data_IF_112615596568
#
_entry.id   IF_112615596568
#
_cell.length_a   1.000
_cell.length_b   1.000
_cell.length_c   1.000
_cell.angle_alpha   90.00
_cell.angle_beta   90.00
_cell.angle_gamma   90.00
#
_symmetry.space_group_name_H-M   'P 1'
#
loop_
_entity.id
_entity.type
_entity.pdbx_description
1 polymer ?
#
# COMPACT_ATOMS: atom_id res chain seq x y z
N UNK A 1 -28.25 40.61 -13.03
CA UNK A 1 -26.62 40.48 -13.39
C UNK A 1 -26.84 39.31 -12.76
N UNK A 2 -27.05 38.29 -13.55
CA UNK A 2 -26.24 36.71 -12.42
C UNK A 2 -25.18 36.20 -12.81
N UNK A 3 -23.93 36.95 -12.21
CA UNK A 3 -22.49 36.39 -12.10
C UNK A 3 -22.67 34.71 -12.28
N UNK A 4 -22.58 33.79 -13.31
CA UNK A 4 -22.40 32.52 -12.73
C UNK A 4 -20.97 32.53 -12.90
N UNK A 5 -20.72 31.63 -11.25
CA UNK A 5 -19.61 31.39 -10.91
C UNK A 5 -19.74 29.67 -11.99
N UNK A 6 -18.13 29.94 -12.39
CA UNK A 6 -17.94 28.62 -12.72
C UNK A 6 -17.27 27.16 -11.97
N UNK A 7 -17.86 26.30 -12.34
CA UNK A 7 -17.36 24.99 -11.96
C UNK A 7 -15.77 24.98 -11.18
N UNK A 8 -15.23 25.04 -10.36
CA UNK A 8 -13.69 24.94 -9.99
C UNK A 8 -13.31 23.25 -10.57
N UNK A 9 -12.94 23.07 -11.56
CA UNK A 9 -12.24 21.97 -12.32
C UNK A 9 -11.23 21.40 -11.08
N UNK A 10 -12.38 20.47 -10.18
CA UNK A 10 -10.76 19.82 -9.18
C UNK A 10 -9.70 19.13 -9.79
N UNK A 11 -8.61 19.78 -9.77
CA UNK A 11 -7.51 18.70 -9.99
C UNK A 11 -7.17 18.02 -9.12
N UNK A 12 -8.43 16.98 -8.68
CA UNK A 12 -7.80 16.00 -7.92
C UNK A 12 -7.14 14.58 -8.95
N UNK A 13 -6.08 14.70 -8.61
CA UNK A 13 -5.03 13.71 -9.33
C UNK A 13 -5.74 11.95 -9.52
N UNK A 14 -6.05 12.03 -10.64
CA UNK A 14 -6.58 10.44 -10.54
C UNK A 14 -6.07 9.81 -10.04
N UNK A 15 -6.92 8.91 -8.58
CA UNK A 15 -6.87 7.73 -8.17
C UNK A 15 -6.02 6.49 -8.70
N UNK A 16 -4.74 6.16 -9.07
CA UNK A 16 -4.66 5.08 -9.79
C UNK A 16 -5.60 4.05 -9.62
N UNK A 17 -6.27 3.45 -10.67
CA UNK A 17 -6.93 2.65 -11.04
C UNK A 17 -6.12 1.29 -10.83
N UNK A 18 -6.24 0.37 -9.55
CA UNK A 18 -5.21 -0.39 -9.13
C UNK A 18 -4.96 0.03 -7.79
N UNK A 19 -5.39 -1.08 -6.97
CA UNK A 19 -5.48 -0.83 -5.77
C UNK A 19 -3.63 -1.33 -4.95
N UNK A 20 -2.82 -0.24 -5.35
CA UNK A 20 -1.70 -0.73 -4.17
C UNK A 20 -0.68 -0.51 -3.52
N UNK A 21 -2.25 -1.20 -2.40
CA UNK A 21 -2.42 -1.24 -1.40
C UNK A 21 -2.33 -2.36 -1.10
N UNK A 22 -1.09 -2.96 0.01
CA UNK A 22 -0.72 -4.03 0.40
C UNK A 22 -0.72 -4.31 1.74
N UNK A 23 -1.37 -5.67 1.99
CA UNK A 23 -0.77 -6.30 3.59
C UNK A 23 0.31 -6.91 3.74
N UNK A 24 0.72 -6.68 4.61
CA UNK A 24 2.45 -7.65 4.68
C UNK A 24 2.08 -7.99 6.41
N UNK A 25 1.97 -9.46 6.60
CA UNK A 25 2.30 -9.75 7.98
C UNK A 25 3.13 -10.43 8.63
N UNK A 26 4.07 -9.83 9.07
CA UNK A 26 5.40 -10.49 9.82
C UNK A 26 5.59 -11.09 11.32
N UNK A 27 6.48 -11.76 11.21
CA UNK A 27 6.02 -12.84 12.59
C UNK A 27 7.20 -11.67 14.01
N UNK A 28 7.43 -10.32 13.38
CA UNK A 28 8.39 -9.74 14.44
C UNK A 28 8.28 -8.19 14.06
N UNK A 29 8.60 -7.07 15.13
CA UNK A 29 7.96 -5.75 14.11
C UNK A 29 8.93 -5.15 13.52
N UNK A 30 9.26 -5.21 12.35
CA UNK A 30 10.78 -4.35 11.40
C UNK A 30 10.72 -3.10 11.60
N UNK A 31 12.22 -2.56 11.65
CA UNK A 31 12.68 -1.26 11.60
C UNK A 31 12.42 -0.94 10.23
N UNK A 32 12.68 0.44 10.23
CA UNK A 32 12.29 1.38 8.81
C UNK A 32 13.64 0.95 8.05
N UNK A 33 14.75 0.26 8.14
CA UNK A 33 15.80 0.18 7.59
C UNK A 33 15.56 -1.63 6.83
N UNK A 34 14.94 -2.37 7.35
CA UNK A 34 14.51 -3.74 6.96
C UNK A 34 13.89 -3.79 5.74
N UNK A 35 12.51 -2.91 5.90
CA UNK A 35 11.48 -2.57 5.03
C UNK A 35 12.04 -1.45 3.90
N UNK A 36 12.96 -0.94 3.67
CA UNK A 36 13.79 -0.29 2.68
C UNK A 36 14.35 -0.96 1.81
N UNK A 37 15.04 -2.19 2.50
CA UNK A 37 15.99 -2.87 1.96
C UNK A 37 15.15 -3.85 1.09
N UNK A 38 13.64 -4.48 1.36
CA UNK A 38 13.07 -5.16 1.08
C UNK A 38 12.18 -5.07 -0.12
N UNK A 39 11.73 -3.32 0.23
CA UNK A 39 11.28 -2.44 -0.53
C UNK A 39 11.97 -1.63 -2.03
N UNK A 40 12.95 -1.39 -1.53
CA UNK A 40 14.16 -0.61 -2.49
C UNK A 40 13.72 -1.08 -4.17
N UNK A 41 13.07 -2.19 -4.70
CA UNK A 41 13.00 -2.50 -6.14
C UNK A 41 11.98 -1.87 -6.38
N UNK A 42 10.52 -1.43 -5.65
CA UNK A 42 9.45 -1.51 -5.67
C UNK A 42 9.21 0.19 -5.98
N UNK A 43 9.96 1.00 -5.90
CA UNK A 43 9.67 2.22 -6.12
C UNK A 43 9.18 3.16 -4.64
N UNK A 44 8.86 4.14 -4.87
CA UNK A 44 8.33 5.00 -3.52
C UNK A 44 6.85 4.50 -3.15
N UNK A 45 7.16 4.03 -1.67
CA UNK A 45 6.00 3.77 -0.91
C UNK A 45 5.60 4.45 0.29
N UNK A 46 4.73 4.17 1.11
CA UNK A 46 3.83 4.45 2.35
C UNK A 46 3.90 3.36 2.95
N UNK A 47 4.41 3.28 4.39
CA UNK A 47 4.25 2.06 5.11
C UNK A 47 3.74 2.53 6.65
N UNK A 48 2.37 1.88 7.04
CA UNK A 48 1.56 2.03 7.83
C UNK A 48 1.86 0.50 8.98
N UNK A 49 2.05 0.72 10.25
CA UNK A 49 1.90 -0.50 10.44
C UNK A 49 0.30 -0.32 11.61
N UNK A 50 -0.24 -1.43 11.12
CA UNK A 50 -1.70 -1.51 11.47
C UNK A 50 -2.33 -2.21 12.36
N UNK A 51 -1.41 -3.51 12.79
CA UNK A 51 -1.74 -4.32 13.93
C UNK A 51 -0.35 -4.50 14.66
N UNK A 52 0.06 -4.38 15.90
CA UNK A 52 1.30 -4.44 17.00
C UNK A 52 1.06 -5.75 17.72
N UNK A 53 0.08 -6.61 18.23
CA UNK A 53 0.47 -7.63 18.99
C UNK A 53 0.72 -9.32 17.80
N UNK A 54 0.23 -8.86 16.42
CA UNK A 54 0.66 -10.11 15.31
C UNK A 54 1.30 -9.16 14.48
N UNK A 55 2.32 -8.14 14.18
CA UNK A 55 2.65 -7.10 13.15
C UNK A 55 2.25 -7.36 12.16
N UNK A 56 1.40 -7.17 11.59
CA UNK A 56 1.31 -6.21 9.64
C UNK A 56 1.36 -4.99 9.42
N UNK A 57 1.42 -4.90 8.71
CA UNK A 57 2.36 -3.47 7.56
C UNK A 57 0.81 -3.41 6.33
N UNK A 58 0.04 -2.08 6.21
CA UNK A 58 -0.09 -1.47 5.17
C UNK A 58 0.90 -0.92 4.21
N UNK A 59 1.26 -1.51 3.42
CA UNK A 59 2.02 -1.02 1.98
C UNK A 59 1.68 -0.29 1.08
N UNK A 60 1.52 0.89 1.01
CA UNK A 60 1.02 2.15 -0.65
C UNK A 60 2.00 2.26 -1.10
N UNK A 61 1.70 1.47 -2.75
CA UNK A 61 2.90 2.07 -3.28
C UNK A 61 2.13 3.28 -4.23
N UNK A 62 3.25 4.13 -4.74
CA UNK A 62 2.72 5.04 -5.68
C UNK A 62 2.38 4.30 -7.06
N UNK A 63 2.92 3.09 -7.77
CA UNK A 63 2.80 3.00 -8.91
C UNK A 63 2.57 1.02 -8.41
N UNK A 64 1.59 0.16 -8.46
CA UNK A 64 1.61 -0.94 -8.40
C UNK A 64 2.27 -1.96 -8.68
N UNK A 65 3.08 -2.46 -7.61
CA UNK A 65 4.37 -3.24 -8.37
C UNK A 65 3.56 -4.69 -8.64
N UNK A 66 2.14 -5.02 -8.36
CA UNK A 66 1.82 -6.17 -8.82
C UNK A 66 2.06 -7.20 -7.10
N UNK A 67 0.75 -7.91 -6.83
CA UNK A 67 1.39 -9.01 -5.69
C UNK A 67 2.02 -10.10 -6.23
N UNK A 68 1.96 -10.37 -6.87
CA UNK A 68 3.00 -12.06 -7.12
C UNK A 68 4.50 -11.10 -7.08
N UNK A 69 4.88 -10.41 -8.08
CA UNK A 69 6.04 -9.68 -7.46
C UNK A 69 6.46 -9.20 -6.11
N UNK A 70 5.54 -9.00 -5.72
CA UNK A 70 5.78 -8.10 -3.98
C UNK A 70 5.80 -9.65 -3.49
N UNK A 71 5.08 -10.64 -3.68
CA UNK A 71 5.25 -12.18 -2.85
C UNK A 71 6.28 -12.44 -2.77
N UNK A 72 7.02 -12.70 -4.22
CA UNK A 72 8.09 -12.80 -4.65
C UNK A 72 9.31 -12.43 -4.24
N UNK A 73 9.16 -11.32 -3.86
CA UNK A 73 10.58 -10.65 -3.30
C UNK A 73 10.69 -10.73 -1.78
N UNK A 74 9.15 -10.55 -0.62
CA UNK A 74 9.00 -10.97 0.48
C UNK A 74 8.74 -12.44 0.92
N UNK A 75 9.24 -13.24 0.12
CA UNK A 75 8.78 -14.61 0.43
C UNK A 75 10.22 -15.39 0.92
N UNK A 76 11.41 -14.13 0.47
CA UNK A 76 13.06 -14.50 0.47
C UNK A 76 13.13 -14.49 2.26
N UNK A 77 12.30 -13.28 2.56
CA UNK A 77 12.68 -13.46 4.54
C UNK A 77 11.75 -14.03 4.96
N UNK A 78 11.96 -14.91 6.14
CA UNK A 78 11.44 -16.25 6.73
C UNK A 78 10.58 -15.94 7.65
N UNK A 79 10.68 -13.93 8.23
CA UNK A 79 9.96 -13.60 8.72
C UNK A 79 8.53 -13.18 8.35
N UNK A 80 8.49 -12.77 7.46
CA UNK A 80 7.11 -12.73 6.36
C UNK A 80 6.24 -13.73 6.54
N UNK A 81 5.27 -13.73 7.03
CA UNK A 81 4.30 -14.71 7.23
C UNK A 81 3.18 -14.44 6.03
N UNK A 82 2.95 -13.83 5.19
CA UNK A 82 1.47 -13.37 4.66
C UNK A 82 1.67 -12.09 3.52
N UNK A 83 1.29 -11.92 2.63
CA UNK A 83 1.10 -11.05 1.70
C UNK A 83 -0.16 -10.84 0.72
N UNK A 84 -0.83 -10.38 1.23
CA UNK A 84 -2.14 -9.95 0.45
C UNK A 84 -2.41 -8.38 0.31
N UNK A 85 -3.57 -8.71 -1.26
CA UNK A 85 -3.83 -7.16 -1.46
C UNK A 85 -4.82 -6.44 -0.09
N UNK A 86 -4.85 -5.44 -0.20
CA UNK A 86 -6.00 -4.66 1.24
C UNK A 86 -6.99 -4.31 0.31
N UNK A 87 -7.49 -5.71 0.35
CA UNK A 87 -9.17 -5.79 -0.22
C UNK A 87 -10.06 -4.84 0.98
N UNK A 88 -9.79 -3.75 0.96
CA UNK A 88 -10.91 -2.70 1.42
C UNK A 88 -12.23 -3.06 1.37
N UNK A 89 -13.06 -3.87 2.06
CA UNK A 89 -14.22 -4.40 2.17
C UNK A 89 -14.93 -3.47 1.59
N UNK A 90 -15.19 -3.06 0.15
CA UNK A 90 -16.07 -2.45 -0.71
C UNK A 90 -17.33 -2.78 -0.10
N UNK A 91 -17.88 -2.11 1.31
CA UNK A 91 -19.08 -1.86 1.79
C UNK A 91 -19.89 -1.28 0.49
N UNK A 92 -20.92 -2.45 -0.35
CA UNK A 92 -21.47 -1.88 -1.11
C UNK A 92 -22.90 -1.15 -0.43
N UNK A 93 -22.63 0.01 -0.53
CA UNK A 93 -24.36 0.90 -0.23
C UNK A 93 -24.84 0.78 -0.95
#
# INVERSE_FOLDING_TARGET
MSERKKPIQSNIPPKPIGNSEYIVGTEKEFNNDVWTELLRSFGPYQLELIVKNNPAYKITFKEDPGLEKLKLELKQNPEIRYVEPNSRLEKKN
#
